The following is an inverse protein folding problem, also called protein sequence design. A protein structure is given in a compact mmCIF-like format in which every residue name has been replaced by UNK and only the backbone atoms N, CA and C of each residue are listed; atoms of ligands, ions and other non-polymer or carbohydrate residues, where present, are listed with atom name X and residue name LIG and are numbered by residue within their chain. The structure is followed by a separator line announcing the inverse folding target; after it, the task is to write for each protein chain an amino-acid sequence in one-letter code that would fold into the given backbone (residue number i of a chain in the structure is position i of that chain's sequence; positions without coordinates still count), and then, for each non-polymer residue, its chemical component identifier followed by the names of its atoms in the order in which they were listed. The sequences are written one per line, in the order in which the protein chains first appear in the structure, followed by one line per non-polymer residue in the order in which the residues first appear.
data_IF_752548322737
#
_entry.id   IF_752548322737
#
_cell.length_a   1.000
_cell.length_b   1.000
_cell.length_c   1.000
_cell.angle_alpha   90.00
_cell.angle_beta   90.00
_cell.angle_gamma   90.00
#
_symmetry.space_group_name_H-M   'P 1'
#
loop_
_entity.id
_entity.type
_entity.pdbx_description
1 polymer ?
#
# COMPACT_ATOMS: atom_id res chain seq x y z
N UNK A 1 13.08 20.24 -40.41
CA UNK A 1 11.99 19.99 -39.49
C UNK A 1 10.32 20.46 -40.14
N UNK A 2 10.83 21.86 -40.55
CA UNK A 2 9.56 22.56 -40.94
C UNK A 2 8.48 21.81 -41.67
N UNK A 3 9.28 21.03 -43.27
CA UNK A 3 8.72 20.39 -44.23
C UNK A 3 8.14 19.04 -43.58
N UNK A 4 8.68 18.86 -42.68
CA UNK A 4 8.08 17.54 -42.41
C UNK A 4 6.92 17.94 -41.17
N UNK A 5 6.99 18.61 -40.74
CA UNK A 5 6.06 19.52 -39.42
C UNK A 5 5.06 19.97 -40.26
N UNK A 6 4.72 20.67 -41.45
CA UNK A 6 3.85 20.95 -42.70
C UNK A 6 3.10 20.02 -42.54
N UNK A 7 3.96 18.92 -43.89
CA UNK A 7 3.27 17.70 -44.11
C UNK A 7 2.05 16.47 -43.42
N UNK A 8 2.97 17.20 -41.60
CA UNK A 8 1.86 16.10 -40.57
C UNK A 8 0.81 17.27 -40.44
N UNK A 9 1.00 18.17 -40.61
CA UNK A 9 -0.49 19.26 -40.12
C UNK A 9 -1.51 18.51 -41.08
N UNK A 10 -1.13 18.62 -42.25
CA UNK A 10 -2.12 18.25 -43.89
C UNK A 10 -2.47 17.23 -43.49
N UNK A 11 -2.15 16.16 -41.93
CA UNK A 11 -3.00 15.28 -42.04
C UNK A 11 -3.84 14.82 -40.51
N UNK A 12 -3.40 16.47 -40.17
CA UNK A 12 -3.79 16.19 -38.41
C UNK A 12 -3.39 17.28 -37.71
N UNK A 13 -3.77 17.42 -36.18
CA UNK A 13 -2.40 18.79 -35.73
C UNK A 13 -1.68 17.99 -34.66
N UNK A 14 -0.17 18.46 -35.14
CA UNK A 14 0.98 17.69 -35.19
C UNK A 14 1.25 17.43 -33.66
N UNK A 15 2.09 16.75 -32.94
CA UNK A 15 2.27 16.96 -31.50
C UNK A 15 3.99 16.60 -31.55
N UNK A 16 4.71 17.75 -30.96
CA UNK A 16 6.32 17.63 -31.64
C UNK A 16 6.88 16.78 -29.97
N UNK A 17 7.71 16.14 -30.45
CA UNK A 17 8.35 15.16 -28.74
C UNK A 17 9.75 15.61 -29.05
N UNK A 18 10.49 16.25 -28.67
CA UNK A 18 11.93 16.44 -28.94
C UNK A 18 12.37 15.86 -28.07
N UNK A 19 13.24 14.37 -27.65
CA UNK A 19 13.59 13.28 -27.17
C UNK A 19 15.20 14.39 -26.89
N UNK A 20 15.95 14.06 -25.66
CA UNK A 20 17.51 14.36 -24.99
C UNK A 20 17.40 16.13 -25.78
N UNK A 21 17.46 16.99 -25.78
CA UNK A 21 17.29 18.29 -26.21
C UNK A 21 19.10 18.39 -26.12
N UNK A 22 19.47 18.41 -24.90
CA UNK A 22 20.70 18.17 -24.51
C UNK A 22 21.49 17.74 -25.41
N UNK A 23 21.74 16.45 -25.87
CA UNK A 23 21.97 15.73 -26.86
C UNK A 23 22.45 16.75 -28.23
N UNK A 24 21.50 17.28 -28.54
CA UNK A 24 21.05 18.00 -29.43
C UNK A 24 21.93 19.29 -29.45
N UNK A 25 21.73 20.20 -28.64
CA UNK A 25 22.59 21.56 -28.42
C UNK A 25 23.99 20.46 -28.45
N UNK A 26 24.55 19.84 -27.80
CA UNK A 26 25.91 19.35 -27.92
C UNK A 26 26.33 18.88 -29.20
N UNK A 27 26.00 18.01 -29.82
CA UNK A 27 25.65 17.79 -30.81
C UNK A 27 25.84 18.89 -32.46
N UNK A 28 25.26 20.10 -32.14
CA UNK A 28 25.22 21.22 -33.25
C UNK A 28 26.57 22.63 -32.17
N UNK A 29 27.33 22.10 -30.93
CA UNK A 29 28.18 23.18 -30.93
C UNK A 29 26.92 24.26 -30.15
N UNK A 30 25.29 24.35 -29.77
CA UNK A 30 25.49 25.47 -29.65
C UNK A 30 24.94 25.32 -27.93
N UNK A 31 25.07 27.21 -27.40
CA UNK A 31 24.15 27.51 -26.37
C UNK A 31 22.70 26.27 -26.05
N UNK A 32 22.53 25.76 -24.90
CA UNK A 32 20.89 25.82 -24.86
C UNK A 32 19.76 26.57 -24.71
N UNK A 33 20.50 27.80 -24.20
CA UNK A 33 19.76 29.14 -24.65
C UNK A 33 19.43 29.28 -26.26
N UNK A 34 20.66 29.53 -26.37
CA UNK A 34 20.19 30.02 -28.11
C UNK A 34 19.33 28.59 -28.70
N UNK A 35 19.85 27.76 -28.55
CA UNK A 35 18.75 26.07 -29.40
C UNK A 35 17.43 26.45 -28.88
N UNK A 36 16.80 26.62 -27.27
CA UNK A 36 16.18 26.75 -26.67
C UNK A 36 15.04 27.73 -27.40
N UNK A 37 15.29 28.87 -27.80
CA UNK A 37 14.88 30.38 -28.04
C UNK A 37 14.51 29.77 -29.51
N UNK A 38 15.29 29.57 -30.49
CA UNK A 38 15.26 29.21 -31.63
C UNK A 38 14.03 28.56 -31.93
N UNK A 39 14.12 27.21 -31.09
CA UNK A 39 13.07 25.76 -30.90
C UNK A 39 11.78 26.32 -30.69
N UNK A 40 11.64 27.16 -29.47
CA UNK A 40 10.27 27.78 -29.13
C UNK A 40 9.98 28.49 -30.35
N UNK A 41 10.76 29.70 -30.63
CA UNK A 41 10.15 30.47 -31.89
C UNK A 41 9.18 29.50 -33.24
N UNK A 42 9.90 28.85 -33.19
CA UNK A 42 9.80 27.78 -34.28
C UNK A 42 8.31 27.10 -34.00
N UNK A 43 8.35 26.59 -32.87
CA UNK A 43 6.96 25.95 -32.05
C UNK A 43 6.02 26.85 -32.45
N UNK A 44 5.82 28.14 -31.99
CA UNK A 44 5.15 29.03 -31.96
C UNK A 44 4.32 29.33 -33.44
N UNK A 45 5.53 30.00 -33.80
CA UNK A 45 5.08 30.16 -35.58
C UNK A 45 4.46 29.07 -36.17
N UNK A 46 4.72 27.47 -35.94
CA UNK A 46 3.68 26.51 -36.73
C UNK A 46 2.58 26.23 -35.81
N UNK A 47 2.36 27.02 -34.44
CA UNK A 47 1.54 26.65 -33.60
C UNK A 47 0.98 25.10 -33.48
N UNK A 48 2.30 24.20 -32.99
CA UNK A 48 2.27 23.19 -32.37
C UNK A 48 2.50 22.87 -30.95
N UNK A 49 2.07 21.59 -30.56
CA UNK A 49 2.14 21.66 -29.49
C UNK A 49 3.19 20.62 -29.66
N UNK A 50 4.30 20.77 -27.98
CA UNK A 50 5.35 20.11 -28.01
C UNK A 50 5.86 19.73 -26.59
N UNK A 51 6.47 18.73 -26.49
CA UNK A 51 7.67 17.85 -25.45
C UNK A 51 9.19 18.24 -25.51
N UNK A 52 9.99 18.64 -24.28
CA UNK A 52 10.94 19.15 -25.02
C UNK A 52 11.65 18.54 -23.86
N UNK A 53 12.29 16.93 -23.54
CA UNK A 53 12.84 16.02 -22.78
C UNK A 53 14.50 16.63 -22.76
N UNK A 54 14.85 16.99 -21.56
CA UNK A 54 15.89 17.61 -20.99
C UNK A 54 16.82 16.69 -19.80
N UNK A 55 17.90 16.07 -19.38
CA UNK A 55 18.37 15.48 -18.83
C UNK A 55 19.15 16.44 -17.82
N UNK A 56 18.65 17.61 -17.59
CA UNK A 56 19.61 18.37 -16.40
C UNK A 56 18.87 19.91 -16.70
N UNK A 57 18.34 20.13 -15.37
CA UNK A 57 17.60 21.42 -14.95
C UNK A 57 18.33 22.16 -15.61
N UNK A 58 17.57 23.36 -16.20
CA UNK A 58 18.22 24.67 -16.86
C UNK A 58 17.17 25.88 -16.68
N UNK A 59 17.55 26.87 -15.56
CA UNK A 59 16.48 27.56 -14.84
C UNK A 59 16.19 28.97 -16.12
N UNK A 60 16.78 28.56 -17.35
CA UNK A 60 16.95 29.74 -18.44
C UNK A 60 15.26 28.95 -19.49
N UNK A 61 15.87 27.35 -19.73
CA UNK A 61 15.17 26.98 -20.37
C UNK A 61 13.55 26.77 -19.75
N UNK A 62 13.60 26.56 -17.85
CA UNK A 62 11.89 26.65 -17.62
C UNK A 62 11.34 27.54 -17.43
N UNK A 63 12.11 29.06 -17.54
CA UNK A 63 11.90 30.35 -17.37
C UNK A 63 10.92 30.78 -19.11
N UNK A 64 11.33 30.27 -20.00
CA UNK A 64 10.88 30.26 -21.40
C UNK A 64 9.36 28.92 -22.00
N UNK A 65 9.43 28.54 -21.33
CA UNK A 65 8.40 27.27 -21.90
C UNK A 65 6.75 27.39 -20.90
N UNK A 66 6.22 27.35 -21.32
CA UNK A 66 4.75 26.74 -20.49
C UNK A 66 4.38 26.44 -19.31
N UNK A 67 5.32 25.06 -19.64
CA UNK A 67 4.97 23.75 -18.64
C UNK A 67 6.62 23.51 -18.27
N UNK A 68 6.43 23.33 -16.89
CA UNK A 68 7.87 22.61 -16.06
C UNK A 68 7.25 21.01 -15.64
N UNK A 69 7.89 19.69 -16.02
CA UNK A 69 7.42 18.92 -15.25
C UNK A 69 8.71 18.19 -14.95
N UNK A 70 9.19 17.92 -13.81
CA UNK A 70 10.64 17.33 -13.29
C UNK A 70 10.16 15.84 -12.89
N UNK A 71 11.07 15.03 -13.35
CA UNK A 71 10.73 13.34 -13.21
C UNK A 71 11.68 13.20 -12.52
N UNK A 72 12.02 12.61 -11.17
CA UNK A 72 12.91 12.18 -10.61
C UNK A 72 12.73 10.87 -9.82
N UNK A 73 14.14 10.28 -9.21
CA UNK A 73 13.87 9.37 -7.93
C UNK A 73 14.26 9.64 -7.33
N UNK A 74 13.80 8.78 -6.19
CA UNK A 74 15.10 8.97 -4.79
C UNK A 74 14.73 7.21 -3.78
N UNK A 75 15.90 7.02 -2.97
CA UNK A 75 15.85 5.26 -2.35
C UNK A 75 15.58 5.99 -1.10
N UNK A 76 14.03 5.14 -1.08
CA UNK A 76 13.03 5.22 0.15
C UNK A 76 13.48 3.53 0.65
N UNK A 77 14.53 3.59 2.28
CA UNK A 77 15.01 2.39 2.72
C UNK A 77 15.81 1.98 1.46
N UNK A 78 16.59 1.80 0.67
CA UNK A 78 17.34 1.55 -0.45
C UNK A 78 16.24 0.70 -1.98
N UNK A 79 15.06 1.27 -1.22
CA UNK A 79 14.18 1.35 -2.71
C UNK A 79 13.73 1.98 -3.63
N UNK A 80 13.81 1.70 -4.69
CA UNK A 80 13.65 2.86 -5.93
C UNK A 80 11.93 3.22 -5.91
N UNK A 81 12.10 4.90 -5.28
CA UNK A 81 11.06 5.93 -5.28
C UNK A 81 10.76 6.94 -6.46
N UNK A 82 9.95 6.52 -7.11
CA UNK A 82 9.76 7.57 -8.71
C UNK A 82 8.81 8.67 -8.03
N UNK A 83 9.10 9.80 -8.85
CA UNK A 83 8.16 11.34 -8.74
C UNK A 83 8.17 12.02 -9.51
N UNK A 84 6.96 12.41 -9.60
CA UNK A 84 6.87 13.53 -11.08
C UNK A 84 6.37 15.10 -10.48
N UNK A 85 7.22 15.78 -10.46
CA UNK A 85 6.42 17.60 -9.80
C UNK A 85 6.24 18.21 -11.30
N UNK A 86 5.19 18.67 -10.52
CA UNK A 86 4.65 19.79 -12.14
C UNK A 86 5.17 20.91 -11.14
N UNK A 87 6.08 21.55 -11.53
CA UNK A 87 6.55 23.03 -11.09
C UNK A 87 5.80 23.95 -11.78
N UNK A 88 5.06 24.39 -12.87
CA UNK A 88 4.53 25.01 -13.64
C UNK A 88 3.83 24.50 -14.57
N UNK A 89 3.00 25.46 -14.85
CA UNK A 89 1.60 25.46 -16.25
C UNK A 89 0.98 26.50 -16.20
N UNK A 90 1.45 27.37 -17.76
CA UNK A 90 0.36 28.38 -17.49
C UNK A 90 -0.86 28.29 -17.65
N UNK A 91 -1.68 29.23 -17.04
CA UNK A 91 -3.10 28.63 -17.53
C UNK A 91 -3.51 27.71 -16.92
N UNK A 92 -3.32 27.02 -16.41
CA UNK A 92 -3.99 25.96 -15.59
C UNK A 92 -3.08 25.47 -13.97
N UNK A 93 -4.51 25.05 -13.42
CA UNK A 93 -4.33 25.20 -11.92
C UNK A 93 -4.01 24.12 -11.26
N UNK A 94 -2.64 23.92 -10.88
CA UNK A 94 -2.42 22.58 -10.30
C UNK A 94 -2.73 22.52 -8.93
N UNK A 95 -3.76 21.62 -9.01
CA UNK A 95 -4.30 20.83 -7.31
C UNK A 95 -3.22 19.75 -6.82
N UNK A 96 -2.63 18.86 -7.40
CA UNK A 96 -1.53 18.34 -6.66
C UNK A 96 -0.35 18.38 -7.83
N UNK A 97 0.97 18.88 -7.14
CA UNK A 97 2.13 19.06 -7.84
C UNK A 97 2.80 17.60 -7.70
N UNK A 98 2.32 16.64 -7.16
CA UNK A 98 3.39 15.35 -7.06
C UNK A 98 2.76 13.82 -7.57
N UNK A 99 3.32 13.60 -8.25
CA UNK A 99 2.63 12.49 -8.21
C UNK A 99 3.82 10.80 -8.65
N UNK A 100 3.56 10.07 -7.94
CA UNK A 100 3.98 8.66 -8.04
C UNK A 100 3.62 8.26 -9.00
N UNK A 101 4.89 7.63 -9.79
CA UNK A 101 4.77 6.83 -11.02
C UNK A 101 5.31 5.76 -11.24
N UNK A 102 5.29 4.56 -12.00
CA UNK A 102 6.31 3.47 -12.52
C UNK A 102 6.60 3.21 -13.69
N UNK A 103 7.20 2.36 -14.03
CA UNK A 103 7.82 2.31 -15.45
C UNK A 103 7.50 0.95 -16.09
N UNK A 104 6.65 -0.08 -15.19
CA UNK A 104 6.31 -1.38 -15.36
C UNK A 104 5.99 -1.75 -16.89
N UNK A 105 7.04 -2.50 -17.37
CA UNK A 105 6.70 -3.02 -18.71
C UNK A 105 6.31 -1.90 -19.74
N UNK A 106 7.31 -0.86 -19.62
CA UNK A 106 7.69 0.56 -20.09
C UNK A 106 6.46 1.48 -20.47
N UNK A 107 5.54 0.87 -19.41
CA UNK A 107 4.50 1.54 -19.20
C UNK A 107 4.55 3.04 -18.41
N UNK A 108 4.36 4.20 -18.26
CA UNK A 108 4.11 5.06 -17.48
C UNK A 108 3.04 4.82 -17.27
N UNK A 109 2.74 4.58 -16.22
CA UNK A 109 1.18 5.00 -14.82
C UNK A 109 1.70 4.96 -13.45
N UNK A 110 0.70 6.33 -13.46
CA UNK A 110 0.58 6.85 -12.15
C UNK A 110 0.07 6.78 -11.00
N UNK A 111 0.01 6.87 -9.69
CA UNK A 111 -1.07 6.28 -8.24
C UNK A 111 -1.88 6.86 -8.62
N UNK A 112 -2.85 7.00 -8.39
CA UNK A 112 -3.91 8.14 -8.23
C UNK A 112 -4.39 8.56 -6.74
N UNK A 113 -4.46 9.97 -5.81
CA UNK A 113 -4.24 9.65 -4.81
C UNK A 113 -5.70 8.83 -4.49
N UNK A 114 -6.09 8.84 -3.07
CA UNK A 114 -7.22 7.52 -2.67
C UNK A 114 -7.32 7.92 -1.24
N UNK A 115 -9.21 8.38 -1.20
CA UNK A 115 -9.47 8.40 -0.07
C UNK A 115 -10.08 7.24 0.52
N UNK A 116 -9.03 6.95 1.56
CA UNK A 116 -9.52 5.67 2.47
C UNK A 116 -11.07 5.44 3.08
N UNK A 117 -11.23 6.59 3.30
CA UNK A 117 -12.87 6.91 3.85
C UNK A 117 -13.88 6.31 3.13
N UNK A 118 -13.78 6.77 1.85
CA UNK A 118 -14.61 6.16 0.53
C UNK A 118 -14.31 4.98 0.07
N UNK A 119 -12.62 4.19 -0.01
CA UNK A 119 -12.76 2.58 -0.15
C UNK A 119 -13.31 1.87 1.11
N UNK A 120 -13.12 2.44 2.61
CA UNK A 120 -13.82 1.83 3.43
C UNK A 120 -15.14 1.73 3.45
N UNK A 121 -16.04 2.56 3.14
CA UNK A 121 -17.51 2.61 3.24
C UNK A 121 -17.65 1.47 1.79
N UNK A 122 -17.11 1.23 1.05
CA UNK A 122 -17.60 0.56 -0.20
C UNK A 122 -17.22 -0.77 0.06
N UNK A 123 -15.69 -1.17 0.97
CA UNK A 123 -15.44 -2.51 1.33
C UNK A 123 -16.41 -2.96 2.89
N UNK A 124 -17.06 -1.95 3.14
CA UNK A 124 -18.30 -2.57 3.88
C UNK A 124 -19.64 -2.84 3.20
N UNK A 125 -19.42 -2.17 2.05
CA UNK A 125 -20.94 -2.82 0.98
C UNK A 125 -20.38 -3.85 0.18
N UNK A 126 -19.14 -4.10 -0.36
CA UNK A 126 -19.28 -5.03 -1.51
C UNK A 126 -17.25 -5.51 -1.15
N UNK A 127 -17.60 -7.19 -1.54
CA UNK A 127 -16.54 -8.02 -1.62
C UNK A 127 -15.47 -7.33 -2.33
N UNK A 128 -14.25 -8.11 -0.96
CA UNK A 128 -12.74 -7.11 -1.50
C UNK A 128 -11.99 -8.32 -2.37
N UNK A 129 -11.13 -8.56 -3.42
CA UNK A 129 -10.74 -9.19 -4.05
C UNK A 129 -9.32 -8.72 -4.08
N UNK A 130 -8.02 -9.49 -4.24
CA UNK A 130 -6.63 -9.13 -5.17
C UNK A 130 -6.74 -9.24 -6.70
N UNK A 131 -6.23 -8.44 -7.09
CA UNK A 131 -5.91 -8.96 -8.60
C UNK A 131 -4.44 -9.18 -8.76
N UNK A 132 -4.74 -10.22 -9.30
CA UNK A 132 -3.35 -10.87 -10.20
C UNK A 132 -2.72 -11.64 -9.07
N UNK A 133 -1.68 -12.44 -8.89
CA UNK A 133 -0.78 -13.33 -8.21
C UNK A 133 -0.69 -12.50 -6.44
N UNK A 134 -1.35 -12.62 -5.73
CA UNK A 134 -1.38 -11.72 -4.28
C UNK A 134 -0.03 -12.15 -3.56
N UNK A 135 0.86 -10.48 -3.97
CA UNK A 135 2.14 -10.23 -3.10
C UNK A 135 1.81 -11.05 -1.18
N UNK A 136 0.60 -10.34 -0.93
CA UNK A 136 0.02 -10.39 0.22
C UNK A 136 -0.02 -12.06 0.58
N UNK A 137 -0.63 -12.59 -0.14
CA UNK A 137 -1.43 -13.87 -0.09
C UNK A 137 0.12 -14.89 -0.38
N UNK A 138 1.19 -14.54 -1.07
CA UNK A 138 2.35 -15.28 -1.20
C UNK A 138 3.06 -14.90 0.51
N UNK A 139 2.96 -13.56 1.01
CA UNK A 139 3.55 -13.28 2.47
C UNK A 139 2.75 -14.10 3.18
N UNK A 140 2.09 -15.08 3.72
CA UNK A 140 1.03 -15.59 4.21
C UNK A 140 1.17 -16.66 3.96
N UNK A 141 1.49 -16.91 2.81
CA UNK A 141 2.26 -18.70 2.40
C UNK A 141 3.33 -18.69 2.91
N UNK A 142 4.14 -17.74 2.91
CA UNK A 142 5.67 -17.46 3.25
C UNK A 142 6.03 -17.68 5.16
N UNK A 143 4.63 -17.21 5.60
CA UNK A 143 5.36 -17.35 6.95
C UNK A 143 4.92 -18.45 7.63
N UNK A 144 3.94 -18.97 6.89
CA UNK A 144 3.59 -20.39 7.44
C UNK A 144 4.23 -21.72 7.04
N UNK A 145 5.49 -21.06 6.74
CA UNK A 145 6.58 -21.98 5.66
C UNK A 145 7.72 -22.19 7.01
N UNK A 146 7.89 -20.37 7.57
CA UNK A 146 9.31 -20.32 8.19
C UNK A 146 9.69 -21.22 9.04
N UNK A 147 10.97 -21.86 9.66
CA UNK A 147 11.27 -22.14 10.61
C UNK A 147 11.08 -21.73 12.04
N UNK A 148 11.17 -20.49 12.15
CA UNK A 148 10.77 -19.58 12.89
C UNK A 148 8.99 -18.67 13.14
N UNK A 149 8.78 -18.85 14.32
CA UNK A 149 7.07 -18.75 14.59
C UNK A 149 6.51 -18.03 13.30
N UNK A 150 5.92 -18.41 12.79
CA UNK A 150 4.76 -17.88 11.92
C UNK A 150 4.07 -16.20 11.88
N UNK A 151 5.54 -15.55 12.52
CA UNK A 151 4.75 -14.03 12.68
C UNK A 151 4.67 -13.39 11.14
N UNK A 152 3.37 -12.94 11.19
CA UNK A 152 3.61 -11.64 10.08
C UNK A 152 3.21 -10.33 10.39
N UNK A 153 4.23 -9.35 10.61
CA UNK A 153 3.96 -8.00 11.27
C UNK A 153 3.09 -7.21 10.03
N UNK A 154 2.86 -6.17 10.13
CA UNK A 154 1.84 -5.23 9.64
C UNK A 154 2.00 -3.70 10.05
N UNK A 155 3.09 -3.14 9.72
CA UNK A 155 3.33 -1.57 10.42
C UNK A 155 2.85 -0.53 9.78
N UNK A 156 2.21 0.22 10.12
CA UNK A 156 1.22 1.09 9.55
C UNK A 156 1.61 2.77 9.45
N UNK A 157 2.03 3.16 9.14
CA UNK A 157 2.84 4.60 8.92
C UNK A 157 1.87 5.57 7.88
N UNK A 158 0.58 6.06 8.73
CA UNK A 158 0.01 6.51 7.40
C UNK A 158 -1.37 7.44 9.14
N UNK A 159 -1.43 8.42 8.45
CA UNK A 159 -2.24 9.23 9.08
C UNK A 159 -3.55 8.39 9.26
N UNK A 160 -4.10 7.63 8.26
CA UNK A 160 -5.39 6.97 7.87
C UNK A 160 -5.13 4.93 8.16
N UNK A 161 -4.00 5.20 9.23
CA UNK A 161 -3.67 3.81 9.94
C UNK A 161 -5.20 2.91 10.39
N UNK A 162 -6.26 3.50 10.95
CA UNK A 162 -7.68 2.48 11.17
C UNK A 162 -8.09 2.38 9.76
N UNK A 163 -8.83 2.85 8.87
CA UNK A 163 -8.94 2.51 7.96
C UNK A 163 -8.49 1.81 7.07
N UNK A 164 -6.70 1.57 6.75
CA UNK A 164 -6.04 0.99 6.03
C UNK A 164 -6.14 -0.32 6.78
N UNK A 165 -6.18 -0.14 7.60
CA UNK A 165 -5.52 -1.86 8.96
C UNK A 165 -6.95 -2.45 9.00
N UNK A 166 -8.55 -1.42 8.77
CA UNK A 166 -9.61 -2.64 8.32
C UNK A 166 -9.53 -2.92 6.93
N UNK A 167 -9.43 -2.16 5.70
CA UNK A 167 -9.20 -2.62 4.37
C UNK A 167 -8.07 -4.29 4.50
N UNK A 168 -7.17 -3.76 5.26
CA UNK A 168 -6.36 -4.94 4.79
C UNK A 168 -7.01 -6.41 5.70
N UNK A 169 -7.66 -6.02 6.92
CA UNK A 169 -8.06 -7.42 7.69
C UNK A 169 -8.64 -8.01 6.80
N UNK A 170 -9.74 -7.26 6.25
CA UNK A 170 -11.07 -7.63 5.09
C UNK A 170 -10.53 -8.69 4.09
N UNK A 171 -9.50 -8.17 3.45
CA UNK A 171 -8.69 -8.57 2.10
C UNK A 171 -7.81 -10.16 2.99
N UNK A 172 -7.47 -9.84 3.99
CA UNK A 172 -6.45 -10.99 4.83
C UNK A 172 -7.45 -12.23 4.96
N UNK A 173 -8.65 -11.89 5.60
CA UNK A 173 -9.96 -12.86 6.27
C UNK A 173 -10.37 -13.16 5.19
N UNK A 174 -11.02 -12.51 4.09
CA UNK A 174 -11.19 -13.44 2.98
C UNK A 174 -10.32 -14.58 1.81
N UNK A 175 -9.17 -13.97 2.13
CA UNK A 175 -8.20 -14.83 1.34
C UNK A 175 -7.80 -16.53 2.91
N UNK A 176 -7.76 -15.87 3.78
CA UNK A 176 -7.50 -16.90 4.79
C UNK A 176 -8.27 -18.02 4.67
N UNK A 177 -9.66 -17.66 5.01
CA UNK A 177 -11.06 -18.34 5.08
C UNK A 177 -11.31 -19.47 3.73
N UNK A 178 -10.59 -18.55 2.26
CA UNK A 178 -10.89 -19.39 0.92
C UNK A 178 -9.71 -19.87 0.98
N UNK A 179 -8.73 -20.16 1.76
CA UNK A 179 -7.28 -21.63 1.69
C UNK A 179 -8.23 -22.58 3.13
N UNK A 180 -9.21 -22.24 3.86
CA UNK A 180 -10.00 -23.13 4.72
C UNK A 180 -9.27 -23.29 6.20
N UNK A 181 -8.03 -22.03 6.36
CA UNK A 181 -8.40 -21.27 7.90
C UNK A 181 -9.54 -21.16 8.59
N UNK A 182 -9.34 -21.06 9.95
CA UNK A 182 -10.31 -20.95 10.68
C UNK A 182 -9.10 -19.77 11.88
N UNK A 183 -10.00 -19.26 12.28
CA UNK A 183 -9.69 -17.73 12.86
C UNK A 183 -9.88 -16.69 14.13
N UNK A 184 -8.82 -15.85 14.86
CA UNK A 184 -9.60 -15.30 16.01
C UNK A 184 -9.45 -13.89 15.37
N UNK A 185 -9.83 -12.87 15.75
CA UNK A 185 -9.42 -11.48 15.35
C UNK A 185 -9.76 -10.36 16.84
N UNK A 186 -8.78 -9.89 17.07
CA UNK A 186 -8.74 -9.72 18.58
C UNK A 186 -7.63 -7.87 19.30
N UNK A 187 -8.05 -6.71 18.93
CA UNK A 187 -9.79 -6.54 19.71
C UNK A 187 -10.83 -6.30 19.31
N UNK A 188 -11.92 -7.14 18.63
CA UNK A 188 -13.06 -6.81 17.88
C UNK A 188 -14.32 -7.21 18.50
N UNK A 189 -15.33 -6.09 18.29
CA UNK A 189 -16.55 -6.59 18.92
C UNK A 189 -17.00 -7.56 17.66
N UNK A 190 -17.97 -8.55 17.99
CA UNK A 190 -19.01 -8.96 16.79
C UNK A 190 -19.89 -8.62 16.12
N UNK A 191 -20.61 -7.24 16.71
CA UNK A 191 -21.66 -6.42 15.95
C UNK A 191 -20.93 -5.32 15.61
N UNK A 192 -19.39 -5.22 15.47
CA UNK A 192 -18.07 -4.15 14.50
C UNK A 192 -17.64 -5.07 13.12
N UNK A 193 -17.54 -6.69 13.41
CA UNK A 193 -17.22 -7.62 12.73
C UNK A 193 -18.42 -8.52 11.56
N UNK A 194 -19.45 -7.83 12.34
CA UNK A 194 -20.85 -8.51 11.44
C UNK A 194 -21.06 -7.38 10.05
N UNK A 195 -20.92 -5.98 10.79
CA UNK A 195 -20.90 -5.24 9.27
C UNK A 195 -19.74 -5.23 8.12
N UNK A 196 -18.39 -5.38 8.99
CA UNK A 196 -17.20 -5.37 8.54
C UNK A 196 -16.91 -6.68 7.61
N UNK A 197 -17.09 -7.87 7.42
CA UNK A 197 -17.46 -8.85 7.14
C UNK A 197 -18.45 -9.73 6.29
N UNK A 198 -19.72 -9.51 6.57
CA UNK A 198 -20.76 -9.90 5.57
C UNK A 198 -20.27 -9.67 4.25
N UNK A 199 -19.69 -8.71 3.58
CA UNK A 199 -19.59 -8.31 2.21
C UNK A 199 -18.79 -9.29 1.59
N UNK A 200 -17.60 -9.98 2.63
CA UNK A 200 -16.47 -10.76 2.03
C UNK A 200 -16.17 -12.26 1.54
N UNK A 201 -17.57 -12.65 2.53
CA UNK A 201 -17.43 -14.11 2.61
C UNK A 201 -19.30 -14.59 2.98
N UNK A 202 -19.32 -15.76 2.73
CA UNK A 202 -20.90 -15.71 3.22
C UNK A 202 -20.53 -16.18 4.91
N UNK A 203 -22.16 -16.00 5.23
CA UNK A 203 -22.16 -15.49 6.91
C UNK A 203 -22.10 -16.56 7.80
N UNK A 204 -22.34 -18.01 7.47
CA UNK A 204 -22.76 -18.93 7.80
C UNK A 204 -21.07 -19.92 8.05
N UNK A 205 -20.31 -19.54 6.92
CA UNK A 205 -19.09 -20.40 7.27
C UNK A 205 -18.36 -19.20 7.91
N UNK A 206 -18.33 -17.75 7.92
CA UNK A 206 -17.47 -16.65 8.69
C UNK A 206 -18.41 -17.20 10.19
N UNK A 207 -19.36 -17.15 10.80
CA UNK A 207 -19.85 -17.08 11.81
C UNK A 207 -18.85 -18.54 12.80
N UNK A 208 -19.05 -19.69 11.66
CA UNK A 208 -18.49 -21.00 12.45
C UNK A 208 -16.86 -20.86 12.14
N UNK A 209 -16.35 -20.09 11.52
CA UNK A 209 -15.13 -20.21 11.65
C UNK A 209 -14.38 -19.42 12.56
N UNK A 210 -14.77 -18.36 12.50
CA UNK A 210 -14.38 -17.01 12.74
C UNK A 210 -14.70 -16.81 14.14
N UNK A 211 -14.23 -16.43 15.29
CA UNK A 211 -14.59 -16.20 16.39
C UNK A 211 -13.68 -14.63 16.80
N UNK A 212 -14.41 -13.84 17.25
CA UNK A 212 -14.46 -12.05 17.63
C UNK A 212 -13.92 -11.89 18.83
N UNK A 213 -12.70 -11.23 19.47
CA UNK A 213 -12.40 -11.28 21.11
C UNK A 213 -12.15 -9.80 21.22
N UNK A 214 -13.01 -9.42 22.41
CA UNK A 214 -12.89 -8.38 22.71
C UNK A 214 -12.21 -8.18 24.53
N UNK A 215 -11.20 -7.34 24.60
CA UNK A 215 -10.52 -7.47 26.43
C UNK A 215 -12.22 -6.79 27.18
N UNK A 216 -12.77 -7.73 27.65
CA UNK A 216 -13.40 -7.51 29.03
C UNK A 216 -12.65 -6.32 30.10
N UNK A 217 -12.70 -5.59 30.74
CA UNK A 217 -12.48 -4.46 31.97
C UNK A 217 -13.20 -4.50 32.65
N UNK A 218 -13.76 -5.70 33.43
CA UNK A 218 -14.53 -5.57 34.41
C UNK A 218 -14.42 -5.14 36.02
N UNK A 219 -13.04 -5.50 36.30
CA UNK A 219 -12.77 -4.61 37.65
C UNK A 219 -11.10 -4.35 37.49
N UNK A 220 -10.44 -3.39 37.92
CA UNK A 220 -8.86 -3.43 38.21
C UNK A 220 -8.46 -4.11 38.45
N UNK A 221 -8.90 -5.05 39.12
CA UNK A 221 -8.34 -7.00 39.35
C UNK A 221 -8.43 -7.70 38.06
N UNK A 222 -9.25 -7.64 37.41
CA UNK A 222 -9.43 -8.86 36.29
C UNK A 222 -7.74 -8.82 35.40
N UNK A 223 -6.89 -9.73 35.98
CA UNK A 223 -5.62 -9.44 35.57
C UNK A 223 -6.00 -10.24 34.08
N UNK A 224 -4.85 -9.13 33.35
CA UNK A 224 -4.33 -10.15 32.03
C UNK A 224 -4.44 -11.47 31.35
N UNK A 225 -4.13 -12.36 32.49
CA UNK A 225 -3.62 -13.73 32.60
C UNK A 225 -5.41 -14.19 31.67
N UNK A 226 -6.63 -13.76 32.02
CA UNK A 226 -7.75 -13.67 32.11
C UNK A 226 -7.82 -14.16 30.68
N UNK A 227 -7.73 -13.03 29.90
CA UNK A 227 -7.79 -12.69 28.30
C UNK A 227 -6.57 -13.25 27.51
N UNK A 228 -5.43 -13.97 28.03
CA UNK A 228 -4.32 -14.61 26.83
C UNK A 228 -5.83 -16.03 27.56
N UNK A 229 -5.75 -16.48 28.75
CA UNK A 229 -6.87 -17.58 29.13
C UNK A 229 -7.79 -18.10 27.87
N UNK A 230 -8.32 -16.87 27.60
CA UNK A 230 -9.68 -16.79 26.57
C UNK A 230 -9.15 -17.07 25.24
N UNK A 231 -8.28 -16.41 24.51
CA UNK A 231 -7.70 -16.34 23.54
C UNK A 231 -7.34 -17.87 23.03
N UNK A 232 -6.48 -18.75 24.16
CA UNK A 232 -6.13 -20.12 24.15
C UNK A 232 -7.09 -21.22 23.96
N UNK A 233 -8.26 -20.83 25.01
CA UNK A 233 -9.61 -21.68 24.84
C UNK A 233 -10.39 -21.71 23.41
N UNK A 234 -10.37 -20.38 23.11
CA UNK A 234 -10.42 -20.61 21.76
C UNK A 234 -10.08 -21.23 20.32
N UNK A 235 -9.00 -20.70 20.45
CA UNK A 235 -7.34 -21.37 19.62
C UNK A 235 -8.00 -22.80 19.75
N UNK A 236 -7.74 -23.16 21.46
CA UNK A 236 -8.11 -24.89 20.76
C UNK A 236 -9.65 -25.61 21.01
N UNK A 237 -10.59 -24.55 20.92
CA UNK A 237 -11.97 -25.07 20.51
C UNK A 237 -12.20 -25.08 19.02
N UNK A 238 -11.47 -23.77 17.87
CA UNK A 238 -11.67 -23.98 16.63
C UNK A 238 -10.68 -25.16 16.15
N UNK A 239 -9.52 -25.01 16.49
CA UNK A 239 -8.71 -26.37 16.65
C UNK A 239 -9.67 -27.94 16.26
N UNK A 240 -9.98 -28.23 17.65
CA UNK A 240 -11.20 -29.46 18.02
C UNK A 240 -12.24 -29.64 17.05
N UNK A 241 -13.14 -28.66 16.54
CA UNK A 241 -14.14 -28.40 15.34
C UNK A 241 -13.54 -28.47 14.10
N UNK A 242 -12.98 -27.83 13.75
CA UNK A 242 -12.84 -27.80 12.26
C UNK A 242 -11.82 -28.40 11.49
N UNK A 243 -10.65 -29.05 12.58
CA UNK A 243 -9.61 -29.81 11.74
C UNK A 243 -8.79 -29.02 11.54
N UNK A 244 -9.14 -27.65 10.92
CA UNK A 244 -8.03 -26.38 10.23
C UNK A 244 -6.61 -25.74 10.84
N UNK A 245 -5.91 -25.20 10.55
CA UNK A 245 -4.91 -24.37 10.31
C UNK A 245 -5.97 -23.31 10.88
N UNK A 246 -4.88 -22.15 12.20
CA UNK A 246 -5.17 -21.23 12.85
C UNK A 246 -4.79 -19.74 12.23
N UNK A 247 -5.30 -18.65 12.14
CA UNK A 247 -5.28 -17.71 11.65
C UNK A 247 -5.36 -16.72 13.28
N UNK A 248 -4.49 -16.17 13.34
CA UNK A 248 -4.71 -14.79 14.80
C UNK A 248 -4.37 -13.41 14.00
N UNK A 249 -5.48 -12.85 14.21
CA UNK A 249 -5.45 -11.26 13.88
C UNK A 249 -5.23 -10.27 15.13
N UNK A 250 -3.74 -9.82 15.67
CA UNK A 250 -3.57 -9.17 16.55
C UNK A 250 -3.47 -7.74 16.31
N UNK A 251 -4.48 -6.65 16.83
CA UNK A 251 -4.26 -5.25 16.77
C UNK A 251 -3.62 -5.01 17.81
N UNK A 252 -2.11 -4.43 17.84
CA UNK A 252 -1.13 -4.49 18.80
C UNK A 252 -1.13 -3.28 19.30
N UNK A 253 -1.62 -2.09 18.97
CA UNK A 253 -1.83 -0.77 19.17
C UNK A 253 -3.14 -0.76 19.87
N UNK A 254 -4.18 -1.58 20.13
CA UNK A 254 -5.41 -1.18 19.75
C UNK A 254 -5.34 -2.00 21.87
N UNK A 255 -4.68 -3.18 21.55
CA UNK A 255 -4.32 -3.82 23.05
C UNK A 255 -3.79 -3.18 23.99
N UNK A 256 -2.74 -2.25 23.54
CA UNK A 256 -2.10 -1.85 24.37
C UNK A 256 -2.86 -0.51 24.86
N UNK A 257 -3.83 0.16 24.22
CA UNK A 257 -4.70 1.26 24.41
C UNK A 257 -5.77 0.47 25.61
N UNK A 258 -6.12 -0.41 25.54
CA UNK A 258 -7.23 -0.93 26.25
C UNK A 258 -6.40 -1.86 27.39
N UNK A 259 -5.39 -2.15 27.46
CA UNK A 259 -4.97 -3.50 28.17
C UNK A 259 -3.15 -2.76 29.36
N UNK A 260 -2.96 -1.93 28.14
CA UNK A 260 -1.17 -0.98 28.80
C UNK A 260 -0.41 -1.87 27.60
N UNK A 261 0.53 -1.34 27.20
CA UNK A 261 1.29 -1.73 26.20
C UNK A 261 2.67 -3.27 27.05
N UNK A 262 2.51 -3.02 28.02
CA UNK A 262 3.31 -4.23 28.65
C UNK A 262 2.65 -5.43 29.01
N UNK A 263 0.96 -5.77 29.23
CA UNK A 263 -0.04 -6.77 29.15
C UNK A 263 0.13 -6.73 27.19
N UNK A 264 0.04 -5.80 26.52
CA UNK A 264 -0.06 -6.18 24.85
C UNK A 264 0.99 -7.05 24.37
N UNK A 265 2.02 -6.87 24.77
CA UNK A 265 3.28 -7.29 24.82
C UNK A 265 3.53 -8.65 24.99
N UNK A 266 3.44 -8.94 26.48
CA UNK A 266 2.95 -10.64 26.94
C UNK A 266 1.96 -11.07 26.46
N UNK A 267 0.57 -10.88 25.99
CA UNK A 267 0.11 -11.42 25.08
C UNK A 267 0.58 -11.84 23.67
N UNK A 268 1.34 -11.11 23.40
CA UNK A 268 1.76 -11.79 21.54
C UNK A 268 2.85 -12.44 22.11
N UNK A 269 3.70 -12.17 23.03
CA UNK A 269 4.64 -13.32 23.63
C UNK A 269 4.35 -14.87 23.98
N UNK A 270 2.96 -14.50 25.02
CA UNK A 270 2.68 -16.08 25.08
C UNK A 270 1.75 -17.00 24.44
N UNK A 271 0.90 -15.98 23.20
CA UNK A 271 0.50 -16.83 22.31
C UNK A 271 1.39 -17.36 21.08
N UNK A 272 2.45 -16.68 20.77
CA UNK A 272 3.44 -17.00 19.65
C UNK A 272 3.91 -18.22 20.10
N UNK A 273 4.72 -18.31 21.25
CA UNK A 273 5.61 -19.35 22.02
C UNK A 273 5.06 -20.43 22.39
N UNK A 274 3.64 -20.27 22.85
CA UNK A 274 3.02 -21.36 23.13
C UNK A 274 1.97 -22.36 22.49
N UNK A 275 1.37 -21.56 21.62
CA UNK A 275 0.05 -22.13 20.93
C UNK A 275 0.15 -22.50 19.37
N UNK A 276 0.86 -21.50 18.65
CA UNK A 276 0.66 -21.81 16.99
C UNK A 276 1.58 -22.55 16.48
N UNK A 277 1.14 -23.63 15.98
CA UNK A 277 1.93 -24.60 15.41
C UNK A 277 2.24 -24.29 14.08
N UNK A 278 3.03 -25.29 13.13
CA UNK A 278 3.95 -25.08 12.27
C UNK A 278 2.88 -24.17 10.78
N UNK A 279 1.56 -24.61 10.77
CA UNK A 279 0.55 -24.37 9.86
C UNK A 279 -0.35 -22.93 10.05
N UNK A 280 -0.62 -22.83 11.47
CA UNK A 280 -0.89 -21.57 11.99
C UNK A 280 -0.63 -20.48 11.57
N UNK A 281 -0.97 -19.03 11.69
CA UNK A 281 -0.39 -17.95 11.37
C UNK A 281 -0.90 -16.95 12.05
N UNK A 282 0.05 -16.41 12.46
CA UNK A 282 -0.39 -14.78 13.85
C UNK A 282 0.16 -13.71 12.93
N UNK A 283 -1.00 -12.68 12.97
CA UNK A 283 -1.01 -11.36 12.11
C UNK A 283 -1.41 -9.96 13.22
N UNK A 284 0.06 -9.63 13.26
CA UNK A 284 0.21 -8.58 14.24
C UNK A 284 0.35 -7.15 13.31
N UNK A 285 -0.56 -6.37 13.53
CA UNK A 285 -0.84 -5.15 13.13
C UNK A 285 -0.95 -4.18 13.90
N UNK A 286 -0.25 -2.94 13.67
CA UNK A 286 0.25 -1.92 14.48
C UNK A 286 0.38 -0.71 13.59
N UNK A 287 0.55 0.98 14.00
CA UNK A 287 0.37 2.05 13.66
C UNK A 287 1.62 2.83 14.52
N UNK A 288 2.02 3.40 14.24
CA UNK A 288 3.12 3.80 14.36
C UNK A 288 2.85 5.23 15.47
N UNK A 289 2.10 5.17 15.64
CA UNK A 289 0.94 6.19 16.41
C UNK A 289 1.02 6.42 17.95
N UNK A 290 2.52 5.61 18.57
CA UNK A 290 2.74 5.28 20.01
C UNK A 290 3.96 4.18 20.54
N UNK A 291 4.62 5.29 20.97
CA UNK A 291 5.79 5.06 21.20
C UNK A 291 6.57 3.65 21.96
N UNK A 292 5.69 2.32 20.88
CA UNK A 292 5.88 0.83 21.51
C UNK A 292 7.23 0.79 20.85
N UNK A 293 8.26 0.15 21.82
CA UNK A 293 8.75 -0.80 21.25
C UNK A 293 8.39 -2.01 20.32
N UNK A 294 8.98 -1.86 19.67
CA UNK A 294 8.41 -3.07 18.42
C UNK A 294 9.39 -4.00 17.89
N UNK A 295 11.06 -3.45 18.62
CA UNK A 295 11.76 -4.02 18.04
C UNK A 295 11.78 -5.42 18.29
N UNK A 296 11.26 -6.47 19.59
CA UNK A 296 10.64 -7.41 20.02
C UNK A 296 10.42 -8.23 18.90
N UNK A 297 9.13 -7.54 18.26
CA UNK A 297 8.29 -7.71 17.54
C UNK A 297 9.12 -7.94 16.13
N UNK A 298 9.80 -7.07 15.72
CA UNK A 298 10.29 -7.32 14.23
C UNK A 298 11.43 -8.54 14.74
N UNK A 299 12.41 -8.97 15.64
CA UNK A 299 13.20 -9.26 15.78
C UNK A 299 12.14 -11.27 15.88
N UNK A 300 11.29 -11.05 16.08
CA UNK A 300 10.53 -12.55 16.29
C UNK A 300 9.57 -12.90 15.08
N UNK A 301 9.55 -11.68 14.40
CA UNK A 301 8.51 -11.98 13.04
C UNK A 301 9.58 -12.32 12.08
N UNK A 302 8.67 -13.46 10.99
CA UNK A 302 8.85 -14.00 9.95
C UNK A 302 8.74 -13.51 9.02
N UNK A 303 8.13 -12.51 8.84
CA UNK A 303 7.69 -11.99 7.47
C UNK A 303 6.88 -10.09 7.98
N UNK A 304 7.67 -9.03 7.90
CA UNK A 304 7.39 -7.70 8.19
C UNK A 304 6.85 -7.21 7.23
N UNK A 305 5.99 -6.32 7.57
CA UNK A 305 5.19 -5.42 5.72
C UNK A 305 4.98 -4.42 6.85
N UNK A 306 5.86 -3.18 5.50
CA UNK A 306 5.36 -1.92 6.34
C UNK A 306 4.59 -1.36 4.70
N UNK A 307 3.35 -0.56 5.78
CA UNK A 307 2.50 0.57 4.87
C UNK A 307 2.57 1.70 4.74
N UNK A 308 2.70 2.68 4.52
CA UNK A 308 3.26 4.51 4.50
C UNK A 308 2.28 4.96 3.50
N UNK A 309 2.34 6.28 4.07
CA UNK A 309 1.50 6.91 3.08
C UNK A 309 2.64 8.13 2.75
N UNK A 310 2.26 8.73 1.51
CA UNK A 310 3.06 9.54 0.95
C UNK A 310 2.58 10.52 -0.70
N UNK A 311 2.27 12.01 -0.08
CA UNK A 311 1.31 12.64 -0.77
C UNK A 311 -0.05 12.25 -1.20
N UNK A 312 -1.05 11.49 -0.30
CA UNK A 312 -2.34 11.14 -0.61
C UNK A 312 -2.50 9.98 -1.15
N UNK A 313 -1.18 8.94 -1.27
CA UNK A 313 -1.52 7.82 -1.98
C UNK A 313 -0.73 6.45 -0.78
N UNK A 314 -1.21 5.19 -0.72
CA UNK A 314 -0.34 4.48 -0.07
C UNK A 314 0.15 3.50 -0.51
N UNK A 315 1.55 2.82 0.24
CA UNK A 315 2.30 2.38 -0.62
C UNK A 315 2.61 1.21 0.38
N UNK A 316 3.30 0.08 0.13
CA UNK A 316 3.85 -0.66 1.24
C UNK A 316 5.23 -1.51 0.79
N UNK A 317 5.77 -2.27 1.56
CA UNK A 317 7.47 -3.01 1.16
C UNK A 317 7.15 -4.18 2.26
N UNK A 318 7.50 -5.04 2.16
CA UNK A 318 8.53 -6.41 2.58
C UNK A 318 9.59 -5.78 2.85
N UNK A 319 9.98 -5.78 4.50
CA UNK A 319 11.38 -5.53 4.90
C UNK A 319 11.71 -7.13 4.73
N UNK A 320 11.03 -7.90 5.99
CA UNK A 320 11.46 -9.59 5.85
C UNK A 320 10.29 -10.12 5.03
N UNK A 321 10.60 -10.75 3.49
CA UNK A 321 11.97 -10.66 3.15
C UNK A 321 11.75 -9.12 2.22
N UNK A 322 13.26 -8.51 2.23
CA UNK A 322 13.07 -7.37 1.02
C UNK A 322 12.42 -7.45 -0.04
N UNK A 323 11.55 -6.30 -0.24
CA UNK A 323 11.13 -6.48 -1.61
C UNK A 323 10.97 -5.03 -2.11
N UNK A 324 10.66 -4.73 -3.31
CA UNK A 324 10.65 -3.06 -3.96
C UNK A 324 9.32 -2.56 -3.50
N UNK A 325 8.75 -1.33 -3.30
CA UNK A 325 7.95 -0.17 -2.91
C UNK A 325 6.83 -0.83 -3.76
N UNK A 326 5.55 -1.39 -3.31
CA UNK A 326 4.59 -1.42 -4.75
C UNK A 326 3.52 -0.30 -3.60
N UNK A 327 3.06 0.64 -5.16
CA UNK A 327 1.40 1.25 -4.68
C UNK A 327 0.18 0.22 -4.37
N UNK A 328 -0.40 0.73 -3.00
CA UNK A 328 -1.96 -0.04 -3.42
C UNK A 328 -3.26 0.42 -3.76
N UNK A 329 -3.44 0.02 -4.92
CA UNK A 329 -4.75 0.51 -5.65
C UNK A 329 -5.53 -0.14 -5.44
N UNK A 330 -6.91 0.80 -5.43
CA UNK A 330 -7.86 0.34 -5.33
C UNK A 330 -9.04 0.64 -6.66
N UNK A 331 -9.39 -0.58 -6.98
CA UNK A 331 -10.52 0.04 -8.05
C UNK A 331 -11.72 -1.09 -8.19
N UNK A 332 -12.96 0.20 -8.07
CA UNK A 332 -14.22 0.07 -7.67
C UNK A 332 -14.81 -0.39 -8.57
N UNK A 333 -15.35 -1.79 -8.68
CA UNK A 333 -16.42 -2.82 -10.16
C UNK A 333 -17.33 -2.21 -9.60
N UNK A 334 -18.71 -2.99 -10.16
CA UNK A 334 -20.06 -2.95 -10.03
C UNK A 334 -20.28 -3.96 -8.42
N UNK A 335 -19.59 -4.81 -9.06
CA UNK A 335 -19.83 -5.94 -7.51
C UNK A 335 -19.07 -6.07 -6.76
N UNK A 336 -17.84 -5.73 -6.50
CA UNK A 336 -16.51 -5.74 -6.05
C UNK A 336 -15.54 -4.77 -6.01
N UNK A 337 -14.73 -4.50 -5.06
CA UNK A 337 -13.73 -3.90 -5.03
C UNK A 337 -12.06 -5.03 -5.18
N UNK A 338 -11.09 -4.25 -6.29
CA UNK A 338 -10.31 -5.02 -6.67
C UNK A 338 -9.05 -4.26 -6.11
N UNK A 339 -8.33 -5.07 -5.30
CA UNK A 339 -7.05 -4.59 -4.62
C UNK A 339 -6.09 -4.81 -5.23
N UNK A 340 -4.80 -4.06 -5.95
CA UNK A 340 -3.67 -4.07 -6.63
C UNK A 340 -2.59 -3.88 -6.29
N UNK A 341 -1.68 -4.69 -6.08
CA UNK A 341 -0.62 -4.13 -5.57
C UNK A 341 0.56 -4.05 -6.75
N UNK A 342 0.92 -2.69 -7.36
CA UNK A 342 1.97 -2.47 -8.03
C UNK A 342 3.32 -1.87 -8.16
N UNK A 343 4.02 -2.76 -8.64
CA UNK A 343 5.50 -2.36 -8.40
C UNK A 343 5.87 -1.16 -8.76
N UNK A 344 6.38 -0.21 -7.80
CA UNK A 344 7.63 0.71 -7.96
C UNK A 344 8.79 0.73 -8.76
N UNK A 345 8.65 0.51 -10.09
CA UNK A 345 10.15 0.16 -10.88
C UNK A 345 10.37 1.43 -11.55
#
# INVERSE_FOLDING_TARGET
MRLVVEEVKSRGQPFLVVDNFNSICKFLDIPIEKAAKELIDFIQELNVKAVIVSEQTNEILESMVDGVIEMMYTFLEGRIFRKMLLKKLLGVEIKNPIYHFTLINSNFTYFPVVDLGDILKSVLKKPIYPKGKPLLGEMIDRSSISPEIPILLIELETSSAREISYILQALIVAILLGKGYSGIITPMRSEDAAKFLTPHTDMAKFLNNVRFLYPRIKREDEKPQSFINTIQENINELKKENKSPIFLILRYDLLGKILGDETARRIVKEITLSNMVKNDVCIVITSKSDKIDIEELERSSSTIIKVFEEHGRIFCYGEKPYTQIYGILFQEKENHIEINLTPMV
#
